data_IF_939199361103
#
_entry.id   IF_939199361103
#
_cell.length_a   1.000
_cell.length_b   1.000
_cell.length_c   1.000
_cell.angle_alpha   90.00
_cell.angle_beta   90.00
_cell.angle_gamma   90.00
#
_symmetry.space_group_name_H-M   'P 1'
#
loop_
_entity.id
_entity.type
_entity.pdbx_description
1 polymer ?
#
# COMPACT_ATOMS: atom_id res chain seq x y z
N UNK A 1 -7.73 20.52 -3.42
CA UNK A 1 -6.67 19.69 -3.45
C UNK A 1 -6.98 19.00 -3.25
N UNK A 2 -5.54 17.75 -3.76
CA UNK A 2 -5.20 16.31 -3.56
C UNK A 2 -4.10 16.02 -3.09
N UNK A 3 -4.46 15.25 -2.05
CA UNK A 3 -3.29 14.51 -0.74
C UNK A 3 -3.09 13.28 -1.15
N UNK A 4 -1.85 13.17 -1.13
CA UNK A 4 -1.40 11.75 -1.24
C UNK A 4 -1.01 11.23 -0.06
N UNK A 5 -0.57 9.85 0.72
CA UNK A 5 -0.04 9.13 1.29
C UNK A 5 0.69 8.57 1.16
N UNK A 6 2.48 8.75 2.09
CA UNK A 6 3.32 7.92 1.50
C UNK A 6 3.67 6.81 2.69
N UNK A 7 3.97 5.42 2.14
CA UNK A 7 4.42 4.81 3.29
C UNK A 7 5.56 3.88 2.51
N UNK A 8 6.22 3.20 3.47
CA UNK A 8 7.32 2.28 3.41
C UNK A 8 7.22 0.96 4.37
N UNK A 9 6.95 -0.09 3.81
CA UNK A 9 7.30 -1.34 4.62
C UNK A 9 8.83 -1.65 5.08
N UNK A 10 8.74 -0.61 6.57
CA UNK A 10 9.70 -0.64 7.78
C UNK A 10 9.34 -1.10 9.00
N UNK A 11 10.44 -2.01 9.31
CA UNK A 11 10.89 -2.72 10.41
C UNK A 11 11.93 -2.58 11.38
N UNK A 12 12.46 -1.19 11.04
CA UNK A 12 13.76 -1.15 12.23
C UNK A 12 13.83 -1.76 13.18
N UNK A 13 14.90 -2.19 13.30
CA UNK A 13 15.34 -3.05 14.66
C UNK A 13 14.73 -4.51 14.48
N UNK A 14 13.68 -4.86 14.00
CA UNK A 14 13.52 -6.17 13.48
C UNK A 14 12.56 -6.64 14.26
N UNK A 15 11.54 -5.71 15.32
CA UNK A 15 11.12 -5.68 16.44
C UNK A 15 10.03 -6.46 16.22
N UNK A 16 9.26 -6.32 14.92
CA UNK A 16 8.02 -6.64 14.25
C UNK A 16 7.96 -7.98 13.24
N UNK A 17 6.93 -8.89 13.36
CA UNK A 17 6.74 -9.55 12.19
C UNK A 17 6.28 -8.83 11.01
N UNK A 18 7.22 -9.95 10.22
CA UNK A 18 6.45 -8.96 8.84
C UNK A 18 4.88 -8.85 8.42
N UNK A 19 4.08 -10.07 9.29
CA UNK A 19 2.49 -9.55 8.86
C UNK A 19 2.52 -8.65 9.73
N UNK A 20 2.76 -8.41 11.11
CA UNK A 20 2.46 -7.31 11.88
C UNK A 20 2.58 -6.01 11.03
N UNK A 21 3.67 -5.57 10.42
CA UNK A 21 4.04 -4.33 9.08
C UNK A 21 3.34 -3.99 8.58
N UNK A 22 3.08 -5.09 7.72
CA UNK A 22 1.91 -5.09 6.68
C UNK A 22 0.05 -4.60 7.21
N UNK A 23 0.07 -5.30 8.59
CA UNK A 23 -1.03 -5.02 9.08
C UNK A 23 -1.30 -3.65 9.49
N UNK A 24 -0.13 -3.39 10.12
CA UNK A 24 -0.14 -1.99 10.83
C UNK A 24 -0.53 -0.82 9.31
N UNK A 25 0.34 -0.92 8.30
CA UNK A 25 0.40 -0.69 6.64
C UNK A 25 -1.32 0.15 6.37
N UNK A 26 -1.90 -1.75 6.67
CA UNK A 26 -3.26 -1.96 6.05
C UNK A 26 -4.15 -1.25 6.93
N UNK A 27 -3.96 -1.09 8.28
CA UNK A 27 -4.78 0.08 9.05
C UNK A 27 -4.64 1.34 9.10
N UNK A 28 -3.10 1.86 8.33
CA UNK A 28 -2.81 3.12 8.17
C UNK A 28 -3.65 3.53 7.09
N UNK A 29 -3.82 3.20 5.41
CA UNK A 29 -4.32 3.45 4.61
C UNK A 29 -5.79 2.87 4.62
N UNK A 30 -6.53 2.20 5.58
CA UNK A 30 -7.83 2.18 5.67
C UNK A 30 -8.04 3.46 6.57
N UNK A 31 -7.64 3.96 7.25
CA UNK A 31 -7.22 5.37 8.12
C UNK A 31 -7.05 6.72 7.06
N UNK A 32 -6.41 6.94 5.92
CA UNK A 32 -5.88 7.89 4.91
C UNK A 32 -7.53 7.65 4.19
N UNK A 33 -8.26 6.35 3.71
CA UNK A 33 -9.46 6.36 3.57
C UNK A 33 -10.22 7.19 4.09
N UNK A 34 -10.53 6.90 5.47
CA UNK A 34 -11.82 7.59 6.16
C UNK A 34 -11.68 8.90 6.40
N UNK A 35 -9.92 9.82 6.50
CA UNK A 35 -9.95 11.13 6.18
C UNK A 35 -9.65 11.75 5.04
N UNK A 36 -10.25 11.18 3.85
CA UNK A 36 -10.56 11.90 2.63
C UNK A 36 -9.49 11.81 1.63
N UNK A 37 -8.06 10.96 1.94
CA UNK A 37 -6.81 10.70 1.04
C UNK A 37 -7.41 10.37 -0.29
N UNK A 38 -6.49 10.95 -1.50
CA UNK A 38 -6.71 10.99 -2.94
C UNK A 38 -5.80 9.42 -3.37
N UNK A 39 -4.36 9.46 -2.70
CA UNK A 39 -3.72 8.39 -3.47
C UNK A 39 -2.70 7.96 -1.99
N UNK A 40 -2.20 6.49 -2.39
CA UNK A 40 -1.01 5.71 -1.73
C UNK A 40 -0.16 5.54 -2.35
N UNK A 41 1.18 5.93 -1.74
CA UNK A 41 2.29 5.60 -2.68
C UNK A 41 2.91 4.97 -2.08
N UNK A 42 3.52 3.81 -2.53
CA UNK A 42 4.14 2.70 -2.06
C UNK A 42 5.97 2.90 -3.20
N UNK A 43 7.00 2.89 -2.05
CA UNK A 43 8.37 2.38 -3.27
C UNK A 43 8.88 1.26 -3.24
N UNK A 44 9.57 1.21 -4.13
CA UNK A 44 10.37 -0.01 -4.06
C UNK A 44 11.58 0.05 -4.06
N UNK A 45 11.79 -1.64 -3.07
CA UNK A 45 13.10 -1.35 -2.97
C UNK A 45 14.00 -3.00 -2.29
N UNK A 46 14.96 -3.63 -2.38
CA UNK A 46 15.11 -4.63 -2.55
C UNK A 46 16.58 -4.92 -1.69
N UNK A 47 16.66 -6.35 -1.17
CA UNK A 47 18.02 -6.18 -0.08
C UNK A 47 18.57 -4.73 0.69
N UNK A 48 17.67 -5.25 1.86
CA UNK A 48 17.67 -4.21 3.03
C UNK A 48 17.78 -4.64 3.94
N UNK A 49 19.25 -4.66 4.79
CA UNK A 49 19.27 -5.70 5.69
C UNK A 49 19.07 -4.77 7.08
N UNK A 50 18.90 -3.70 6.88
CA UNK A 50 18.83 -2.63 8.16
C UNK A 50 17.25 -2.74 8.28
N UNK A 51 16.24 -3.39 7.83
CA UNK A 51 14.93 -3.13 7.73
C UNK A 51 14.10 -1.82 7.26
N UNK A 52 14.85 -0.68 6.83
CA UNK A 52 14.06 0.60 6.31
C UNK A 52 14.18 0.56 4.73
N UNK A 53 12.87 -0.69 4.44
CA UNK A 53 12.43 -0.32 2.71
C UNK A 53 12.12 -1.85 2.19
N UNK A 54 11.56 -3.00 3.04
CA UNK A 54 11.12 -4.09 2.67
C UNK A 54 10.34 -4.58 1.56
N UNK A 55 10.37 -3.33 0.75
CA UNK A 55 8.76 -3.71 -0.28
C UNK A 55 9.60 -4.45 -1.87
N UNK A 56 10.11 -5.56 -2.08
CA UNK A 56 10.29 -5.73 -3.40
C UNK A 56 9.58 -6.31 -4.42
N UNK A 57 8.28 -6.10 -4.10
CA UNK A 57 7.13 -5.63 -4.79
C UNK A 57 5.92 -4.98 -4.73
N UNK A 58 5.80 -3.35 -4.78
CA UNK A 58 5.06 -2.77 -4.23
C UNK A 58 3.59 -3.50 -5.04
N UNK A 59 3.55 -3.63 -6.51
CA UNK A 59 2.26 -4.19 -7.25
C UNK A 59 1.41 -5.15 -6.55
N UNK A 60 1.83 -6.03 -5.93
CA UNK A 60 0.91 -7.07 -4.94
C UNK A 60 0.47 -6.39 -3.73
N UNK A 61 1.73 -5.55 -3.35
CA UNK A 61 1.02 -4.93 -2.11
C UNK A 61 -0.03 -3.66 -2.09
N UNK A 62 0.16 -3.12 -3.44
CA UNK A 62 -1.02 -2.16 -4.29
C UNK A 62 -2.07 -2.90 -4.49
N UNK A 63 -1.86 -4.56 -4.91
CA UNK A 63 -3.06 -5.03 -4.81
C UNK A 63 -3.95 -5.29 -3.99
N UNK A 64 -3.50 -6.07 -2.84
CA UNK A 64 -4.05 -6.27 -1.37
C UNK A 64 -4.53 -4.84 -0.64
N UNK A 65 -4.30 -3.73 -0.75
CA UNK A 65 -4.41 -2.56 -0.29
C UNK A 65 -5.50 -1.86 -0.97
N UNK A 66 -5.63 -2.02 -2.52
CA UNK A 66 -6.64 -1.88 -3.41
C UNK A 66 -7.56 -2.68 -2.99
N UNK A 67 -7.87 -3.78 -2.78
CA UNK A 67 -8.93 -5.14 -2.30
C UNK A 67 -10.07 -4.29 -0.92
N UNK A 68 -8.83 -3.40 -0.01
CA UNK A 68 -9.13 -3.27 1.52
C UNK A 68 -9.96 -1.59 1.21
N UNK A 69 -9.94 -0.79 0.16
CA UNK A 69 -9.95 0.53 0.11
C UNK A 69 -10.99 -0.02 -1.07
N UNK A 70 -12.39 1.64 -0.88
CA UNK A 70 -13.26 1.56 -1.89
C UNK A 70 -13.09 2.83 -2.96
N UNK A 71 -12.50 3.99 -2.38
CA UNK A 71 -12.21 5.36 -2.77
C UNK A 71 -11.51 5.65 -3.18
N UNK A 72 -9.69 5.52 -2.39
CA UNK A 72 -8.28 5.40 -2.88
C UNK A 72 -8.19 4.36 -4.31
N UNK A 73 -8.11 4.96 -5.36
CA UNK A 73 -8.18 4.34 -6.86
C UNK A 73 -6.67 4.48 -7.16
N UNK A 74 -5.50 5.02 -6.52
CA UNK A 74 -4.46 5.43 -7.20
C UNK A 74 -3.65 5.18 -6.32
N UNK A 75 -2.92 4.04 -6.36
CA UNK A 75 -2.10 3.25 -5.60
C UNK A 75 -0.71 3.21 -6.82
N UNK A 76 0.56 4.20 -6.33
CA UNK A 76 1.22 4.41 -7.43
C UNK A 76 2.48 3.93 -6.96
N UNK A 77 3.59 3.65 -7.55
CA UNK A 77 5.47 3.13 -7.51
C UNK A 77 5.57 4.95 -7.21
N UNK A 78 6.30 4.79 -6.11
CA UNK A 78 7.08 6.00 -5.98
C UNK A 78 8.55 5.81 -6.47
N UNK A 79 8.87 6.13 -7.75
CA UNK A 79 9.81 6.11 -8.71
C UNK A 79 10.50 7.56 -9.69
N UNK A 80 11.35 7.84 -9.36
CA UNK A 80 11.91 8.95 -9.78
C UNK A 80 11.65 9.42 -11.33
N UNK A 81 11.63 8.15 -12.07
CA UNK A 81 11.67 8.24 -13.67
C UNK A 81 10.44 7.14 -14.03
N UNK A 82 9.31 6.56 -13.57
CA UNK A 82 8.29 5.85 -14.24
C UNK A 82 6.67 5.65 -13.79
N UNK A 83 5.91 5.45 -14.95
CA UNK A 83 4.15 6.09 -15.02
C UNK A 83 3.51 5.18 -13.37
N UNK A 84 2.35 6.29 -13.18
CA UNK A 84 1.59 6.29 -12.31
C UNK A 84 0.49 4.95 -12.99
N UNK A 85 0.74 4.04 -12.18
CA UNK A 85 -0.56 2.94 -12.16
C UNK A 85 -2.02 3.53 -11.93
N UNK A 86 -3.03 3.44 -12.31
CA UNK A 86 -4.14 3.45 -12.24
C UNK A 86 -4.94 2.73 -11.78
N UNK A 87 -4.95 2.13 -11.11
CA UNK A 87 -6.30 1.12 -10.76
C UNK A 87 -7.31 1.86 -11.21
N UNK A 88 -8.46 0.66 -11.71
CA UNK A 88 -9.69 0.44 -11.83
C UNK A 88 -10.58 -0.49 -11.51
N UNK A 89 -10.74 -0.82 -10.12
CA UNK A 89 -11.56 -1.65 -9.89
C UNK A 89 -12.67 -2.76 -10.83
N UNK A 90 -12.54 -3.72 -10.61
CA UNK A 90 -13.74 -4.29 -11.27
C UNK A 90 -14.99 -3.88 -10.97
N UNK A 91 -16.02 -4.34 -11.68
CA UNK A 91 -17.47 -4.11 -11.09
C UNK A 91 -18.11 -4.78 -9.44
N UNK A 92 -19.00 -4.18 -8.93
CA UNK A 92 -19.33 -3.79 -7.84
C UNK A 92 -19.07 -5.60 -7.27
N UNK A 93 -18.37 -5.70 -5.24
CA UNK A 93 -18.02 -6.58 -4.89
C UNK A 93 -18.68 -7.89 -5.09
N UNK A 94 -18.05 -8.54 -5.42
CA UNK A 94 -18.51 -10.10 -5.09
C UNK A 94 -18.10 -10.41 -3.82
N UNK A 95 -18.96 -10.66 -2.98
CA UNK A 95 -18.19 -11.48 -1.90
C UNK A 95 -17.36 -12.58 -1.88
N UNK A 96 -16.26 -11.83 -1.56
CA UNK A 96 -15.21 -13.05 -1.09
C UNK A 96 -15.35 -13.54 0.64
N UNK A 97 -15.70 -14.22 0.43
CA UNK A 97 -16.48 -15.53 1.44
C UNK A 97 -14.30 -15.83 1.54
N UNK A 98 -14.30 -15.99 2.43
CA UNK A 98 -12.84 -16.58 2.77
C UNK A 98 -13.33 -18.02 3.21
N UNK A 99 -12.83 -18.68 2.21
CA UNK A 99 -13.25 -20.31 3.20
C UNK A 99 -11.77 -20.90 3.97
#
# INVERSE_FOLDING_TARGET
MKFGFHTQINNWQHEETHTQVLDNIREQVQLCEQLGFDAVWLPEHHLNPEGLGNSPNPILFAADLACRTSRIRKFTRFSPAGPCFRWSPPLPRLPVQLV
#
